data_IF_655328494568
#
_entry.id   IF_655328494568
#
_cell.length_a   1.000
_cell.length_b   1.000
_cell.length_c   1.000
_cell.angle_alpha   90.00
_cell.angle_beta   90.00
_cell.angle_gamma   90.00
#
_symmetry.space_group_name_H-M   'P 1'
#
loop_
_entity.id
_entity.type
_entity.pdbx_description
1 polymer ?
#
# COMPACT_ATOMS: atom_id res chain seq x y z
N UNK A 1 7.96 1.48 -13.25
CA UNK A 1 9.03 1.69 -12.38
C UNK A 1 10.09 0.35 -12.43
N UNK A 2 10.79 -0.29 -11.38
CA UNK A 2 11.98 -1.43 -11.39
C UNK A 2 10.73 -2.35 -11.39
N UNK A 3 9.90 -2.55 -10.57
CA UNK A 3 9.05 -3.59 -10.45
C UNK A 3 8.19 -3.66 -11.80
N UNK A 4 7.90 -3.11 -12.83
CA UNK A 4 6.84 -2.45 -13.93
C UNK A 4 7.76 -3.60 -14.52
N UNK A 5 9.10 -3.47 -14.74
CA UNK A 5 10.47 -3.98 -16.12
C UNK A 5 10.31 -5.83 -15.17
N UNK A 6 10.61 -5.53 -13.99
CA UNK A 6 10.77 -7.25 -13.64
C UNK A 6 9.49 -8.04 -13.41
N UNK A 7 8.47 -7.70 -14.02
CA UNK A 7 6.52 -8.36 -13.82
C UNK A 7 6.45 -8.49 -15.41
N UNK A 8 7.54 -7.64 -16.41
CA UNK A 8 7.33 -8.26 -18.11
C UNK A 8 7.98 -9.59 -18.19
N UNK A 9 9.01 -10.24 -16.98
CA UNK A 9 9.67 -11.72 -17.82
C UNK A 9 9.04 -12.42 -16.53
N UNK A 10 8.70 -11.94 -15.90
CA UNK A 10 8.34 -12.74 -14.36
C UNK A 10 6.49 -12.61 -13.75
N UNK A 11 5.62 -13.91 -14.10
CA UNK A 11 4.52 -13.68 -12.96
C UNK A 11 4.27 -13.02 -12.33
N UNK A 12 3.47 -12.55 -12.32
CA UNK A 12 3.37 -11.31 -10.87
C UNK A 12 1.77 -11.12 -10.69
N UNK A 13 1.07 -11.02 -9.35
CA UNK A 13 -0.23 -10.81 -9.21
C UNK A 13 -0.02 -9.14 -8.78
N UNK A 14 0.55 -8.46 -9.58
CA UNK A 14 0.01 -6.91 -8.98
C UNK A 14 -0.67 -6.26 -9.81
N UNK A 15 -0.83 -4.77 -10.07
CA UNK A 15 -1.86 -3.81 -9.99
C UNK A 15 -1.43 -3.23 -11.51
N UNK A 16 -0.40 -3.80 -12.02
CA UNK A 16 0.21 -3.03 -13.05
C UNK A 16 0.34 -1.85 -13.83
N UNK A 17 1.20 -1.47 -14.65
CA UNK A 17 1.35 0.33 -14.78
C UNK A 17 0.08 0.89 -15.47
N UNK A 18 -0.69 0.42 -16.61
CA UNK A 18 -2.22 0.84 -16.35
C UNK A 18 -3.14 1.46 -15.33
N UNK A 19 -3.19 0.37 -14.83
CA UNK A 19 -4.32 0.57 -13.35
C UNK A 19 -3.50 1.31 -12.12
N UNK A 20 -2.09 1.37 -12.07
CA UNK A 20 -1.35 2.09 -11.48
C UNK A 20 -1.76 3.47 -11.56
N UNK A 21 -1.52 4.26 -12.68
CA UNK A 21 -1.86 5.27 -13.47
C UNK A 21 -3.09 5.42 -12.82
N UNK A 22 -4.29 5.26 -13.41
CA UNK A 22 -5.49 5.50 -12.83
C UNK A 22 -5.93 5.64 -11.08
N UNK A 23 -5.11 4.57 -10.80
CA UNK A 23 -5.24 4.77 -9.39
C UNK A 23 -4.39 5.97 -8.57
N UNK A 24 -3.30 6.33 -9.02
CA UNK A 24 -2.41 7.83 -8.82
C UNK A 24 -2.83 8.72 -8.94
N UNK A 25 -4.40 8.74 -10.09
CA UNK A 25 -4.36 10.08 -10.69
C UNK A 25 -6.02 10.12 -9.71
N UNK A 26 -6.77 8.78 -9.10
CA UNK A 26 -7.58 9.13 -8.04
C UNK A 26 -7.12 9.92 -6.75
N UNK A 27 -5.89 9.47 -6.12
CA UNK A 27 -5.53 9.42 -4.86
C UNK A 27 -4.84 10.72 -5.33
N UNK A 28 -4.16 11.50 -6.20
CA UNK A 28 -4.29 13.28 -6.43
C UNK A 28 -5.03 13.90 -6.70
N UNK A 29 -6.57 13.32 -7.20
CA UNK A 29 -7.74 14.06 -7.08
C UNK A 29 -8.38 14.78 -6.27
N UNK A 30 -8.65 13.23 -5.35
CA UNK A 30 -9.36 12.99 -4.07
C UNK A 30 -8.49 13.56 -2.77
N UNK A 31 -7.37 13.61 -2.43
CA UNK A 31 -6.32 13.24 -1.83
C UNK A 31 -6.66 13.07 -0.27
N UNK A 32 -7.21 11.76 -0.30
CA UNK A 32 -8.00 11.32 0.94
C UNK A 32 -7.04 11.14 1.72
N UNK A 33 -7.66 11.65 3.29
CA UNK A 33 -6.88 12.04 5.17
C UNK A 33 -6.55 10.38 5.20
N UNK A 34 -7.61 9.06 4.78
CA UNK A 34 -7.36 7.98 5.52
C UNK A 34 -7.55 6.94 3.81
N UNK A 35 -6.24 6.12 4.04
CA UNK A 35 -6.59 4.98 3.39
C UNK A 35 -6.17 3.88 3.56
N UNK A 36 -7.48 2.42 3.38
CA UNK A 36 -7.00 1.40 3.93
C UNK A 36 -6.64 0.41 2.13
N UNK A 37 -5.36 -0.32 2.72
CA UNK A 37 -5.46 -1.31 1.32
C UNK A 37 -5.93 -2.86 1.58
N UNK A 38 -6.28 -3.47 1.24
CA UNK A 38 -6.38 -4.94 1.70
C UNK A 38 -5.34 -5.65 0.08
N UNK A 39 -4.67 -6.57 0.85
CA UNK A 39 -3.41 -6.84 -0.01
C UNK A 39 -2.46 -6.31 -0.59
N UNK A 40 -1.56 -6.19 0.27
CA UNK A 40 -0.27 -5.51 0.63
C UNK A 40 0.36 -6.12 -1.15
N UNK A 41 0.80 -7.60 -0.77
CA UNK A 41 1.57 -8.28 -1.50
C UNK A 41 3.55 -7.72 -1.27
N UNK A 42 3.74 -7.63 -2.60
CA UNK A 42 4.78 -6.87 -2.64
C UNK A 42 5.26 -5.36 -2.30
N UNK A 43 3.85 -4.87 -2.29
CA UNK A 43 4.08 -3.10 -1.58
C UNK A 43 4.18 -2.18 -3.14
N UNK A 44 3.78 -2.87 -4.02
CA UNK A 44 3.48 -2.18 -5.47
C UNK A 44 2.72 -1.25 -5.21
N UNK A 45 1.02 -1.46 -4.93
CA UNK A 45 0.64 -0.42 -4.99
C UNK A 45 0.71 0.54 -3.62
N UNK A 46 0.39 0.01 -2.65
CA UNK A 46 1.04 0.94 -1.82
C UNK A 46 2.43 1.90 -1.90
N UNK A 47 3.06 1.84 -2.50
CA UNK A 47 4.38 2.73 -3.09
C UNK A 47 4.03 3.43 -3.85
N UNK A 48 2.65 3.62 -5.11
CA UNK A 48 1.97 4.16 -5.86
C UNK A 48 1.09 4.65 -5.07
N UNK A 49 0.21 4.66 -4.29
CA UNK A 49 -0.85 5.50 -3.06
C UNK A 49 0.19 6.48 -2.40
N UNK A 50 1.39 5.93 -1.22
CA UNK A 50 1.64 6.76 -0.62
C UNK A 50 2.68 7.62 -1.19
N UNK A 51 3.16 7.15 -2.56
CA UNK A 51 3.85 8.77 -3.26
C UNK A 51 3.48 9.92 -3.52
N UNK A 52 1.56 9.77 -3.03
CA UNK A 52 0.98 10.29 -4.33
C UNK A 52 -0.48 11.40 -2.61
N UNK A 53 -0.11 10.37 -1.69
CA UNK A 53 -1.17 11.27 -0.06
C UNK A 53 -0.22 11.84 0.52
N UNK A 54 -1.21 13.02 0.91
CA UNK A 54 -0.75 13.95 2.12
C UNK A 54 0.06 13.26 2.90
N UNK A 55 0.92 14.52 3.44
CA UNK A 55 2.10 13.28 4.40
C UNK A 55 1.55 13.72 5.23
N UNK A 56 0.11 14.09 6.00
CA UNK A 56 -0.36 13.72 7.11
C UNK A 56 -1.09 12.83 7.00
N UNK A 57 -1.73 11.86 5.85
CA UNK A 57 -2.46 11.26 6.03
C UNK A 57 -2.29 9.67 6.81
N UNK A 58 -3.40 9.02 6.95
CA UNK A 58 -3.37 7.88 7.84
C UNK A 58 -3.52 6.84 6.33
N UNK A 59 -2.10 5.62 6.18
CA UNK A 59 -2.31 4.65 5.51
C UNK A 59 -2.04 3.32 5.77
N UNK A 60 -3.02 2.95 5.97
CA UNK A 60 -3.29 1.38 6.67
C UNK A 60 -3.32 0.31 5.28
N UNK A 61 -2.43 -0.44 5.10
CA UNK A 61 -2.47 -1.66 4.62
C UNK A 61 -2.22 -3.03 5.09
N UNK A 62 -2.85 -4.50 5.02
CA UNK A 62 -3.14 -5.43 5.07
C UNK A 62 -2.58 -6.30 4.49
N UNK A 63 -1.93 -7.40 5.24
CA UNK A 63 -1.32 -8.37 4.15
C UNK A 63 -1.15 -10.03 4.97
N UNK A 64 -1.53 -10.94 4.35
CA UNK A 64 -1.87 -12.09 4.93
C UNK A 64 0.00 -12.66 5.07
N UNK A 65 0.90 -12.84 4.58
CA UNK A 65 1.81 -13.71 4.42
C UNK A 65 3.40 -12.18 4.71
N UNK A 66 3.46 -13.00 5.91
CA UNK A 66 4.57 -12.23 6.85
C UNK A 66 5.67 -12.22 5.93
N UNK A 67 6.38 -12.76 5.12
CA UNK A 67 7.49 -12.68 3.45
C UNK A 67 7.17 -11.72 2.96
N UNK A 68 6.16 -11.66 2.36
CA UNK A 68 5.51 -10.72 1.73
C UNK A 68 5.57 -9.17 2.14
N UNK A 69 5.20 -9.05 3.38
CA UNK A 69 4.76 -8.34 4.09
C UNK A 69 6.14 -7.32 4.60
N UNK A 70 7.12 -7.79 4.76
CA UNK A 70 8.55 -7.75 4.83
C UNK A 70 9.55 -7.37 3.45
N UNK A 71 8.79 -7.78 2.51
CA UNK A 71 9.44 -8.02 1.07
C UNK A 71 8.91 -5.89 0.40
N UNK A 72 7.27 -6.32 0.97
CA UNK A 72 6.91 -4.52 0.54
C UNK A 72 7.50 -3.54 1.81
N UNK A 73 7.51 -3.80 3.36
CA UNK A 73 8.69 -2.71 3.56
C UNK A 73 10.19 -2.37 3.24
N UNK A 74 10.79 -3.16 2.93
CA UNK A 74 12.19 -3.30 2.41
C UNK A 74 11.78 -2.55 1.14
N UNK A 75 11.06 -3.02 -0.08
CA UNK A 75 10.77 -1.50 -0.80
C UNK A 75 10.31 -0.10 -0.59
N UNK A 76 9.31 0.10 0.66
CA UNK A 76 8.76 1.25 1.32
C UNK A 76 10.35 1.86 1.52
N UNK A 77 10.71 1.39 2.22
CA UNK A 77 12.00 1.62 3.20
C UNK A 77 13.00 2.24 1.73
N UNK A 78 13.76 1.55 1.17
CA UNK A 78 14.00 1.79 0.02
C UNK A 78 13.82 3.11 -1.09
N UNK A 79 12.40 3.13 -0.79
CA UNK A 79 11.53 4.43 -1.61
C UNK A 79 11.69 5.79 -0.49
N UNK A 80 12.03 5.60 0.60
CA UNK A 80 11.97 6.70 1.74
C UNK A 80 10.69 7.19 2.01
N UNK A 81 9.85 6.07 2.37
CA UNK A 81 8.50 6.49 2.76
C UNK A 81 7.79 5.81 3.29
N UNK A 82 8.48 4.31 4.35
CA UNK A 82 8.10 3.19 4.54
C UNK A 82 7.74 3.81 6.08
N UNK A 83 7.82 4.89 6.77
CA UNK A 83 7.63 5.83 7.81
C UNK A 83 5.78 6.09 7.57
N UNK A 84 5.38 6.65 6.76
CA UNK A 84 4.32 6.49 6.17
C UNK A 84 2.93 5.82 5.93
N UNK A 85 3.05 4.36 5.77
CA UNK A 85 2.56 3.15 5.22
C UNK A 85 2.71 2.45 6.76
N UNK A 86 1.06 1.86 7.28
CA UNK A 86 1.38 1.19 7.96
C UNK A 86 1.40 -0.70 8.02
N UNK A 87 1.99 -1.44 7.51
CA UNK A 87 1.61 -2.61 7.53
C UNK A 87 1.22 -3.62 8.68
N UNK A 88 -0.09 -4.23 8.43
CA UNK A 88 -0.75 -4.62 9.31
C UNK A 88 -0.49 -6.10 8.77
N UNK A 89 0.37 -7.32 9.50
CA UNK A 89 0.26 -8.62 9.00
C UNK A 89 -0.96 -9.63 9.45
N UNK A 90 -1.91 -9.77 8.91
CA UNK A 90 -2.73 -10.24 9.40
C UNK A 90 -3.51 -10.55 8.53
N UNK A 91 -4.98 -11.30 8.61
CA UNK A 91 -5.75 -12.00 7.31
C UNK A 91 -7.21 -10.46 7.82
N UNK A 92 -7.77 -10.10 6.57
CA UNK A 92 -8.43 -8.72 6.37
C UNK A 92 -9.55 -8.93 7.18
N UNK A 93 -10.29 -9.67 7.77
CA UNK A 93 -11.15 -10.17 8.52
C UNK A 93 -10.90 -10.01 10.30
N UNK A 94 -9.47 -9.89 10.60
CA UNK A 94 -9.23 -10.19 11.66
C UNK A 94 -8.61 -8.54 12.02
N UNK A 95 -8.29 -7.73 10.93
CA UNK A 95 -7.83 -6.33 10.80
C UNK A 95 -9.08 -5.03 10.33
N UNK A 96 -9.83 -5.51 9.85
CA UNK A 96 -11.28 -4.48 9.53
C UNK A 96 -11.77 -4.76 11.01
N UNK A 97 -11.95 -5.37 11.77
CA UNK A 97 -12.42 -4.86 13.49
C UNK A 97 -12.12 -3.67 14.22
N UNK A 98 -10.58 -4.27 13.85
CA UNK A 98 -9.41 -2.94 14.97
C UNK A 98 -9.35 -2.24 13.95
N UNK A 99 -9.24 -2.10 12.82
CA UNK A 99 -9.21 0.05 12.44
C UNK A 99 -10.38 0.12 12.96
N UNK A 100 -11.63 -0.04 13.41
CA UNK A 100 -12.45 0.82 13.56
C UNK A 100 -11.94 1.93 14.90
N UNK A 101 -11.06 1.21 15.72
CA UNK A 101 -10.45 1.93 16.68
C UNK A 101 -9.57 3.08 16.65
N UNK A 102 -8.85 2.53 15.23
CA UNK A 102 -8.29 3.76 14.53
C UNK A 102 -8.87 4.63 13.89
N UNK A 103 -10.34 5.32 13.77
CA UNK A 103 -11.01 6.31 13.31
C UNK A 103 -11.50 6.56 14.64
N UNK A 104 -11.43 6.30 15.57
CA UNK A 104 -11.94 6.77 16.91
C UNK A 104 -10.21 7.59 17.63
N UNK A 105 -9.20 7.71 17.01
CA UNK A 105 -8.03 8.30 17.26
C UNK A 105 -8.26 9.54 15.92
N UNK A 106 -8.60 10.44 16.42
CA UNK A 106 -8.56 11.98 15.74
C UNK A 106 -8.95 13.41 16.48
#
# INVERSE_FOLDING_TARGET
NAIDKFSKTNGMMHVGEVKGEILEKQVKNQRPKTVLELGTYYGYSALRIASHLPKDALFITVEISKEAAKIAYEILKQAGISDRVHIVVGSTESVIPQIKDYHSIS
#
